data_IF_641476185632
#
_entry.id   IF_641476185632
#
_cell.length_a   1.000
_cell.length_b   1.000
_cell.length_c   1.000
_cell.angle_alpha   90.00
_cell.angle_beta   90.00
_cell.angle_gamma   90.00
#
_symmetry.space_group_name_H-M   'P 1'
#
loop_
_entity.id
_entity.type
_entity.pdbx_description
1 polymer ?
#
# COMPACT_ATOMS: atom_id res chain seq x y z
N UNK A 1 -14.51 -16.74 14.01
CA UNK A 1 -13.65 -16.76 14.16
C UNK A 1 -12.85 -17.93 14.19
N UNK A 2 -12.21 -18.27 14.15
CA UNK A 2 -11.64 -19.57 13.89
C UNK A 2 -11.24 -19.67 14.85
N UNK A 3 -10.99 -20.33 15.42
CA UNK A 3 -10.80 -20.33 16.42
C UNK A 3 -10.30 -20.82 16.84
N UNK A 4 -10.06 -21.59 17.60
CA UNK A 4 -9.68 -21.68 18.21
C UNK A 4 -9.17 -22.26 18.67
N UNK A 5 -9.21 -23.02 19.44
CA UNK A 5 -8.22 -23.18 19.33
C UNK A 5 -8.39 -23.87 19.95
N UNK A 6 -8.00 -24.67 21.03
CA UNK A 6 -7.23 -25.06 21.44
C UNK A 6 -7.39 -26.06 22.22
N UNK A 7 -7.23 -27.03 22.40
CA UNK A 7 -7.61 -27.54 22.60
C UNK A 7 -8.00 -27.42 23.49
N UNK A 8 -8.15 -27.56 23.82
CA UNK A 8 -8.31 -27.58 24.29
C UNK A 8 -8.30 -26.28 24.29
N UNK A 9 -8.05 -25.86 24.06
CA UNK A 9 -8.05 -24.98 24.04
C UNK A 9 -7.99 -24.65 23.61
N UNK A 10 -7.92 -24.21 23.12
CA UNK A 10 -7.95 -24.39 22.11
C UNK A 10 -6.97 -22.76 21.65
N UNK A 11 -5.83 -23.48 21.25
CA UNK A 11 -5.20 -22.10 21.05
C UNK A 11 -6.09 -21.33 19.78
N UNK A 12 -6.52 -20.17 19.70
CA UNK A 12 -7.36 -19.29 18.46
C UNK A 12 -6.06 -18.97 18.05
N UNK A 13 -5.64 -18.62 16.77
CA UNK A 13 -4.99 -18.15 16.20
C UNK A 13 -5.78 -16.17 15.89
N UNK A 14 -5.69 -15.65 16.00
CA UNK A 14 -6.85 -14.34 15.57
C UNK A 14 -6.47 -14.54 13.65
N UNK A 15 -8.00 -14.77 13.29
CA UNK A 15 -8.05 -14.26 11.94
C UNK A 15 -8.02 -13.15 11.34
N UNK A 16 -6.80 -12.37 10.65
CA UNK A 16 -6.86 -11.14 9.72
C UNK A 16 -6.97 -11.00 8.47
N UNK A 17 -8.10 -10.31 8.61
CA UNK A 17 -8.79 -10.07 7.24
C UNK A 17 -8.08 -9.10 6.23
N UNK A 18 -8.34 -8.80 5.15
CA UNK A 18 -7.75 -8.24 3.97
C UNK A 18 -9.30 -7.31 3.66
N UNK A 19 -9.19 -6.02 3.91
CA UNK A 19 -10.69 -5.81 3.14
C UNK A 19 -10.25 -4.71 2.00
N UNK A 20 -11.12 -5.49 0.91
CA UNK A 20 -10.89 -4.19 -0.52
C UNK A 20 -11.02 -2.45 0.18
N UNK A 21 -10.08 -2.05 -0.11
CA UNK A 21 -10.56 -0.38 0.25
C UNK A 21 -10.81 -0.04 -1.51
N UNK A 22 -10.00 0.37 -2.12
CA UNK A 22 -9.71 0.60 -3.44
C UNK A 22 -9.04 0.62 -4.51
N UNK A 23 -9.44 0.31 -5.82
CA UNK A 23 -7.76 0.50 -6.64
C UNK A 23 -7.25 1.69 -7.02
N UNK A 24 -6.38 2.19 -7.11
CA UNK A 24 -5.51 3.00 -7.80
C UNK A 24 -4.49 2.90 -8.28
N UNK A 25 -3.86 4.02 -9.36
CA UNK A 25 -2.72 4.33 -9.79
C UNK A 25 -1.70 4.97 -9.23
N UNK A 26 -0.44 4.49 -9.09
CA UNK A 26 0.49 5.36 -8.41
C UNK A 26 0.58 6.59 -8.67
N UNK A 27 0.71 7.61 -8.34
CA UNK A 27 1.06 8.48 -8.40
C UNK A 27 2.11 9.10 -8.33
N UNK A 28 2.61 9.98 -8.89
CA UNK A 28 4.30 10.79 -9.24
C UNK A 28 5.35 9.37 -9.01
N UNK A 29 5.09 8.52 -10.30
CA UNK A 29 5.84 7.36 -10.21
C UNK A 29 6.98 8.13 -10.76
N UNK A 30 6.96 9.44 -11.65
CA UNK A 30 8.31 9.78 -12.77
C UNK A 30 9.10 10.89 -11.54
N UNK A 31 8.76 10.94 -10.75
CA UNK A 31 9.19 11.88 -9.27
C UNK A 31 9.89 11.01 -8.41
N UNK A 32 10.27 9.40 -8.30
CA UNK A 32 10.92 8.34 -8.07
C UNK A 32 12.35 8.15 -8.49
N UNK A 33 13.37 8.44 -8.21
CA UNK A 33 14.89 8.38 -8.99
C UNK A 33 14.71 6.82 -9.36
N UNK A 34 14.81 6.36 -8.85
CA UNK A 34 14.73 4.75 -8.83
C UNK A 34 13.78 3.70 -9.47
N UNK A 35 12.85 4.40 -9.97
CA UNK A 35 11.64 3.59 -10.78
C UNK A 35 12.22 3.24 -11.68
N UNK A 36 13.04 3.29 -12.55
CA UNK A 36 13.20 2.75 -14.02
C UNK A 36 13.61 1.23 -13.62
N UNK A 37 14.52 1.11 -12.73
CA UNK A 37 14.97 -0.33 -12.03
C UNK A 37 14.27 -0.79 -11.35
N UNK A 38 13.00 0.05 -10.41
CA UNK A 38 12.26 -1.28 -9.15
C UNK A 38 11.17 -1.42 -10.05
N UNK A 39 10.50 -0.88 -10.97
CA UNK A 39 9.79 -1.65 -11.66
C UNK A 39 9.71 -2.85 -12.51
N UNK A 40 11.15 -3.04 -13.06
CA UNK A 40 11.23 -4.53 -12.98
C UNK A 40 11.18 -5.56 -12.06
N UNK A 41 10.92 -5.50 -10.76
CA UNK A 41 10.55 -6.35 -9.87
C UNK A 41 9.38 -6.26 -9.51
N UNK A 42 8.39 -5.64 -9.71
CA UNK A 42 7.04 -5.48 -9.37
C UNK A 42 6.08 -6.04 -9.80
N UNK A 43 6.17 -7.09 -9.68
CA UNK A 43 4.78 -8.58 -10.36
C UNK A 43 3.72 -8.39 -9.74
N UNK A 44 2.48 -8.90 -10.60
CA UNK A 44 0.98 -8.83 -10.32
C UNK A 44 1.34 -9.74 -9.01
N UNK A 45 0.43 -9.19 -7.92
CA UNK A 45 0.33 -9.55 -6.68
C UNK A 45 1.34 -9.48 -5.38
N UNK A 46 2.20 -8.74 -6.38
CA UNK A 46 3.22 -8.39 -4.53
C UNK A 46 2.93 -7.29 -3.67
N UNK A 47 3.02 -7.46 -2.45
CA UNK A 47 2.95 -6.43 -1.56
C UNK A 47 3.50 -5.72 -1.29
N UNK A 48 2.91 -4.50 -0.90
CA UNK A 48 3.94 -3.15 -1.20
C UNK A 48 3.81 -2.68 0.27
N UNK A 49 4.77 -1.44 0.38
CA UNK A 49 4.03 -1.11 2.14
C UNK A 49 3.35 0.37 1.87
N UNK A 50 2.80 0.65 2.42
CA UNK A 50 2.15 2.28 2.63
C UNK A 50 3.18 2.99 3.73
N UNK A 51 3.33 4.07 3.72
CA UNK A 51 3.67 5.13 4.72
C UNK A 51 3.36 6.47 5.21
N UNK A 52 2.88 6.56 5.92
CA UNK A 52 2.83 7.90 6.13
C UNK A 52 3.53 9.35 6.00
N UNK A 53 3.18 10.27 5.52
CA UNK A 53 4.24 11.00 5.14
C UNK A 53 3.59 12.90 5.68
N UNK A 54 3.19 12.58 6.96
CA UNK A 54 2.76 13.99 8.08
C UNK A 54 3.37 15.25 8.07
N UNK A 55 4.52 15.30 7.54
CA UNK A 55 5.17 16.47 7.74
C UNK A 55 5.71 16.86 6.07
N UNK A 56 4.93 16.06 5.10
CA UNK A 56 5.11 16.55 3.52
C UNK A 56 4.75 18.06 3.34
N UNK A 57 5.45 18.76 2.66
CA UNK A 57 4.99 20.21 2.83
C UNK A 57 4.04 20.47 1.51
N UNK A 58 4.02 19.38 0.79
CA UNK A 58 2.70 19.84 -0.31
C UNK A 58 1.57 19.40 0.09
N UNK A 59 1.40 17.91 1.21
CA UNK A 59 0.17 17.27 1.23
C UNK A 59 0.43 16.67 2.57
N UNK A 60 -0.54 17.52 3.55
CA UNK A 60 0.13 16.82 4.85
C UNK A 60 -0.64 15.29 5.13
N UNK A 61 -1.43 14.84 4.26
CA UNK A 61 -2.48 13.51 4.16
C UNK A 61 -1.38 12.99 2.94
N UNK A 62 -0.16 13.26 2.54
CA UNK A 62 0.73 12.59 1.92
C UNK A 62 0.60 10.58 2.38
N UNK A 63 0.55 9.75 1.48
CA UNK A 63 0.78 7.95 1.96
C UNK A 63 1.79 7.72 0.94
N UNK A 64 3.28 7.69 1.34
CA UNK A 64 4.10 7.05 -0.13
C UNK A 64 4.07 5.46 0.15
N UNK A 65 4.18 4.70 -1.31
CA UNK A 65 4.30 3.74 -1.62
C UNK A 65 5.64 2.70 -2.04
N UNK A 66 5.50 2.12 -1.02
CA UNK A 66 7.16 1.62 -0.90
C UNK A 66 7.62 0.56 -1.17
N UNK A 67 8.33 -0.20 -2.33
CA UNK A 67 8.95 -1.48 -2.90
C UNK A 67 10.06 -1.35 -1.73
N UNK A 68 9.93 -2.56 -0.59
CA UNK A 68 11.07 -2.09 0.64
C UNK A 68 11.14 -1.30 1.31
N UNK A 69 12.46 -0.44 0.89
CA UNK A 69 13.27 0.55 1.72
C UNK A 69 12.78 2.12 -0.11
N UNK A 70 12.77 1.79 -1.16
CA UNK A 70 12.24 2.05 -2.09
C UNK A 70 10.80 2.99 -2.56
N UNK A 71 10.47 3.86 -2.46
CA UNK A 71 9.07 4.95 -2.89
C UNK A 71 9.21 4.85 -3.87
N UNK A 72 8.29 3.93 -4.50
CA UNK A 72 7.97 4.08 -5.78
C UNK A 72 6.87 5.09 -6.54
N UNK A 73 6.22 5.82 -5.40
CA UNK A 73 5.15 6.68 -5.58
C UNK A 73 4.44 7.16 -4.23
N UNK A 74 2.99 7.98 -4.92
CA UNK A 74 2.29 8.11 -3.87
C UNK A 74 0.93 7.55 -4.05
N UNK A 75 -0.20 7.63 -2.71
CA UNK A 75 -1.39 7.02 -2.98
C UNK A 75 -1.80 8.91 -3.67
N UNK A 76 -2.90 8.70 -4.67
CA UNK A 76 -3.47 9.71 -5.39
C UNK A 76 -3.65 10.80 -4.61
N UNK A 77 -3.53 12.27 -4.26
CA UNK A 77 -3.95 13.32 -3.22
C UNK A 77 -5.77 12.90 -3.37
N UNK A 78 -6.52 12.80 -4.44
CA UNK A 78 -7.64 12.83 -4.52
C UNK A 78 -8.55 11.59 -3.59
N UNK A 79 -7.41 10.61 -3.30
CA UNK A 79 -8.03 9.39 -2.59
C UNK A 79 -7.19 9.14 -1.25
N UNK A 80 -6.35 10.03 -1.27
CA UNK A 80 -5.63 9.87 0.48
C UNK A 80 -6.24 10.32 1.25
N UNK A 81 -7.31 11.57 1.65
CA UNK A 81 -7.51 11.93 3.14
C UNK A 81 -8.43 10.75 4.27
N UNK A 82 -9.05 10.11 3.92
CA UNK A 82 -9.83 8.98 4.43
C UNK A 82 -8.69 7.92 4.92
N UNK A 83 -7.87 7.29 4.03
CA UNK A 83 -7.11 6.26 4.52
C UNK A 83 -6.01 7.21 5.18
N UNK A 84 -5.33 8.20 5.17
CA UNK A 84 -4.59 9.01 6.16
C UNK A 84 -4.83 8.82 7.53
N UNK A 85 -6.09 9.30 7.62
CA UNK A 85 -6.61 9.35 8.83
C UNK A 85 -7.01 7.85 9.53
N UNK A 86 -7.53 6.98 8.74
CA UNK A 86 -7.30 5.68 9.48
C UNK A 86 -6.01 5.14 9.87
N UNK A 87 -4.75 5.19 8.97
CA UNK A 87 -3.68 5.03 9.13
C UNK A 87 -3.35 6.08 10.74
N UNK A 88 -3.34 7.33 10.79
CA UNK A 88 -3.30 8.23 11.55
C UNK A 88 -3.99 7.65 13.24
N UNK A 89 -5.18 6.99 13.06
CA UNK A 89 -5.64 6.18 14.33
C UNK A 89 -5.36 4.78 14.65
N UNK A 90 -4.21 4.51 13.47
CA UNK A 90 -3.72 3.40 14.10
C UNK A 90 -4.33 2.06 13.23
N UNK A 91 -5.26 2.28 12.34
CA UNK A 91 -5.33 1.00 11.28
C UNK A 91 -4.54 0.88 10.00
N UNK A 92 -3.79 -0.50 9.88
CA UNK A 92 -2.82 -0.98 9.08
C UNK A 92 -3.70 -1.19 7.84
N UNK A 93 -2.74 -0.79 6.80
CA UNK A 93 -2.91 -1.11 5.38
C UNK A 93 -1.95 -1.65 4.63
N UNK A 94 -2.47 -2.18 3.40
CA UNK A 94 -1.77 -2.91 2.70
C UNK A 94 -2.08 -2.56 1.71
N UNK A 95 -1.27 -2.86 -0.37
CA UNK A 95 -1.49 -2.42 -1.17
C UNK A 95 -0.65 -3.99 -1.77
N UNK A 96 -1.47 -4.34 -3.05
CA UNK A 96 -0.87 -5.27 -3.83
C UNK A 96 -0.83 -4.69 -5.30
N UNK A 97 0.31 -4.91 -5.69
CA UNK A 97 0.47 -4.70 -7.26
C UNK A 97 -0.43 -5.99 -8.32
N UNK A 98 -1.37 -4.92 -9.12
CA UNK A 98 -2.40 -5.47 -10.05
C UNK A 98 -1.35 -5.52 -11.19
N UNK A 99 -1.11 -4.51 -12.20
CA UNK A 99 -0.17 -4.40 -13.50
C UNK A 99 1.11 -3.56 -13.22
N UNK A 100 1.95 -3.69 -14.04
CA UNK A 100 2.32 -2.66 -14.51
C UNK A 100 2.92 -2.38 -15.79
N UNK A 101 2.56 -1.00 -16.40
CA UNK A 101 2.45 -0.53 -17.48
C UNK A 101 3.76 0.04 -17.57
N UNK A 102 5.27 -0.76 -18.06
CA UNK A 102 6.74 -0.25 -18.33
C UNK A 102 7.03 0.88 -19.05
N UNK A 103 7.38 1.79 -18.14
CA UNK A 103 7.95 3.10 -19.76
C UNK A 103 9.10 3.57 -18.34
N UNK A 104 10.00 4.07 -18.99
CA UNK A 104 11.30 4.70 -18.25
C UNK A 104 11.30 5.87 -17.53
N UNK A 105 10.38 6.38 -17.95
CA UNK A 105 10.15 7.64 -16.84
C UNK A 105 8.58 7.43 -15.87
N UNK A 106 8.07 6.90 -16.38
CA UNK A 106 6.72 7.50 -15.72
C UNK A 106 5.71 5.97 -16.14
N UNK A 107 6.15 4.75 -15.26
CA UNK A 107 5.13 3.63 -15.48
C UNK A 107 4.19 4.03 -14.63
N UNK A 108 2.90 3.07 -15.42
CA UNK A 108 1.85 3.42 -14.64
C UNK A 108 1.80 2.01 -13.68
N UNK A 109 1.47 1.76 -12.57
CA UNK A 109 1.59 1.18 -11.72
C UNK A 109 -0.16 0.98 -10.92
N UNK A 110 -0.79 0.01 -11.32
CA UNK A 110 -2.28 -0.33 -10.57
C UNK A 110 -1.82 -0.81 -9.29
N UNK A 111 -2.77 -0.70 -8.34
CA UNK A 111 -2.13 -1.32 -7.46
C UNK A 111 -3.60 -1.14 -6.48
N UNK A 112 -4.01 -2.72 -5.56
CA UNK A 112 -5.02 -2.70 -4.78
C UNK A 112 -4.96 -2.41 -3.58
N UNK A 113 -6.08 -1.51 -2.61
CA UNK A 113 -5.16 -1.25 -1.27
C UNK A 113 -6.40 -1.63 -0.45
N UNK A 114 -6.16 -2.32 0.27
CA UNK A 114 -6.60 -3.01 1.39
C UNK A 114 -6.25 -2.86 3.01
N UNK A 115 -7.42 -2.69 3.68
CA UNK A 115 -7.46 -2.58 5.24
C UNK A 115 -6.81 -3.61 5.79
N UNK A 116 -6.34 -3.61 7.24
CA UNK A 116 -5.97 -5.27 7.60
C UNK A 116 -6.84 -4.89 8.80
N UNK A 117 -7.69 -6.01 9.18
CA UNK A 117 -8.35 -6.16 10.04
C UNK A 117 -8.42 -7.20 11.44
#
# INVERSE_FOLDING_TARGET
MALIHDKGGVDIIPFKQEIFVLNVFVAGTGYCDKIGEVQKYLDAGMQLTMRRHPKNEVDEYAIGIYHKETRIGWVPMKDNLVIARLMDAGKMFTCKVVRVEPNERWPKINVSIYMVD
#
